data_IF_622824401475
#
_entry.id   IF_622824401475
#
_cell.length_a   1.000
_cell.length_b   1.000
_cell.length_c   1.000
_cell.angle_alpha   90.00
_cell.angle_beta   90.00
_cell.angle_gamma   90.00
#
_symmetry.space_group_name_H-M   'P 1'
#
loop_
_entity.id
_entity.type
_entity.pdbx_description
1 polymer ?
#
# COMPACT_ATOMS: atom_id res chain seq x y z
N UNK A 1 22.62 5.18 -0.52
CA UNK A 1 21.87 6.59 -0.61
C UNK A 1 20.63 6.20 -0.30
N UNK A 2 19.85 6.49 0.71
CA UNK A 2 18.32 6.74 1.45
C UNK A 2 17.96 7.79 0.78
N UNK A 3 16.99 7.58 -0.06
CA UNK A 3 16.22 8.66 -0.87
C UNK A 3 15.30 8.78 -0.27
N UNK A 4 14.69 9.82 0.54
CA UNK A 4 13.68 10.12 1.37
C UNK A 4 12.86 11.45 0.85
N UNK A 5 11.77 10.61 -0.08
CA UNK A 5 10.71 11.17 -1.14
C UNK A 5 9.79 12.17 -0.50
N UNK A 6 9.51 11.83 0.50
CA UNK A 6 8.64 12.84 1.01
C UNK A 6 8.03 14.18 1.18
N UNK A 7 9.44 15.13 1.43
CA UNK A 7 9.60 16.46 1.04
C UNK A 7 9.62 16.99 -0.47
N UNK A 8 9.23 16.02 -1.40
CA UNK A 8 8.92 16.52 -2.64
C UNK A 8 7.26 16.09 -3.42
N UNK A 9 6.77 15.76 -2.20
CA UNK A 9 5.18 15.27 -2.80
C UNK A 9 4.14 15.55 -1.95
N UNK A 10 3.30 16.69 -2.83
CA UNK A 10 2.80 17.17 -1.77
C UNK A 10 0.89 16.73 -2.06
N UNK A 11 0.57 16.14 -0.71
CA UNK A 11 -0.70 15.25 -0.51
C UNK A 11 -1.42 16.18 -0.44
N UNK A 12 -2.78 15.74 -0.51
CA UNK A 12 -4.30 16.22 0.07
C UNK A 12 -4.27 15.84 1.27
N UNK A 13 -3.47 16.83 1.84
CA UNK A 13 -3.92 15.67 3.56
C UNK A 13 -5.56 16.14 3.98
N UNK A 14 -6.42 16.16 3.53
CA UNK A 14 -7.50 16.30 4.15
C UNK A 14 -8.06 15.03 3.45
N UNK A 15 -7.52 14.45 2.15
CA UNK A 15 -7.85 13.17 1.68
C UNK A 15 -7.16 11.83 2.36
N UNK A 16 -5.66 12.33 3.13
CA UNK A 16 -5.16 11.68 3.75
C UNK A 16 -6.01 11.35 5.52
N UNK A 17 -6.20 12.25 5.70
CA UNK A 17 -6.90 12.36 7.10
C UNK A 17 -8.04 11.21 7.13
N UNK A 18 -9.41 11.77 6.11
CA UNK A 18 -10.22 10.50 5.58
C UNK A 18 -10.33 9.48 5.56
N UNK A 19 -8.81 8.90 5.29
CA UNK A 19 -8.69 7.62 4.93
C UNK A 19 -8.35 7.53 6.29
N UNK A 20 -7.57 7.93 6.96
CA UNK A 20 -6.98 7.30 8.43
C UNK A 20 -8.14 7.05 9.48
N UNK A 21 -9.18 8.29 9.52
CA UNK A 21 -10.33 8.20 10.46
C UNK A 21 -11.10 6.67 10.30
N UNK A 22 -11.31 6.28 8.47
CA UNK A 22 -12.05 5.19 8.16
C UNK A 22 -11.28 4.02 8.65
N UNK A 23 -9.83 3.93 8.62
CA UNK A 23 -9.11 2.97 8.99
C UNK A 23 -9.12 2.64 10.73
N UNK A 24 -9.35 3.44 11.41
CA UNK A 24 -9.26 3.83 12.89
C UNK A 24 -10.55 2.87 13.27
N UNK A 25 -11.31 2.31 12.53
CA UNK A 25 -12.65 1.85 12.74
C UNK A 25 -12.61 0.29 12.41
N UNK A 26 -11.53 0.12 11.40
CA UNK A 26 -11.74 -1.53 11.00
C UNK A 26 -11.16 -2.35 12.10
N UNK A 27 -11.93 -3.02 12.91
CA UNK A 27 -11.29 -4.40 13.03
C UNK A 27 -10.62 -5.84 12.39
N UNK A 28 -9.39 -5.81 12.49
CA UNK A 28 -8.65 -6.59 11.67
C UNK A 28 -8.21 -7.56 12.59
N UNK A 29 -8.38 -8.90 11.80
CA UNK A 29 -7.45 -9.92 13.17
C UNK A 29 -5.84 -9.25 13.18
N UNK A 30 -5.38 -10.80 13.70
CA UNK A 30 -3.95 -10.58 14.49
C UNK A 30 -2.96 -11.15 12.50
N UNK A 31 -3.20 -11.56 11.71
CA UNK A 31 -2.21 -11.94 10.60
C UNK A 31 -2.67 -10.73 9.83
N UNK A 32 -3.76 -10.58 9.51
CA UNK A 32 -4.46 -8.90 8.76
C UNK A 32 -3.76 -7.85 8.92
N UNK A 33 -3.71 -7.39 10.39
CA UNK A 33 -2.27 -6.60 11.38
C UNK A 33 -1.00 -6.53 10.82
N UNK A 34 -0.44 -7.97 10.88
CA UNK A 34 0.83 -8.30 10.41
C UNK A 34 1.18 -8.03 9.16
N UNK A 35 -0.02 -8.54 8.78
CA UNK A 35 0.24 -8.14 6.96
C UNK A 35 0.39 -6.74 6.30
N UNK A 36 -0.52 -5.94 6.94
CA UNK A 36 -0.82 -4.02 6.73
C UNK A 36 0.50 -4.07 7.62
N UNK A 37 1.02 -3.95 8.65
CA UNK A 37 1.99 -3.45 9.26
C UNK A 37 3.32 -3.99 8.15
N UNK A 38 3.52 -4.97 7.64
CA UNK A 38 5.35 -5.01 6.86
C UNK A 38 4.73 -4.19 5.61
N UNK A 39 4.09 -4.03 4.81
CA UNK A 39 3.44 -3.81 3.41
C UNK A 39 3.45 -2.34 3.80
N UNK A 40 3.30 -1.69 4.73
CA UNK A 40 3.06 -0.21 5.42
C UNK A 40 4.36 -0.02 5.94
N UNK A 41 5.14 -0.39 6.59
CA UNK A 41 6.69 -0.47 6.83
C UNK A 41 7.91 0.12 5.52
N UNK A 42 7.60 -1.23 4.90
CA UNK A 42 8.50 -1.26 3.51
C UNK A 42 7.94 0.52 2.44
N UNK A 43 6.92 0.51 2.42
CA UNK A 43 6.23 2.15 1.52
C UNK A 43 6.75 3.46 2.40
N UNK A 44 6.83 3.21 4.13
CA UNK A 44 7.06 4.11 4.90
C UNK A 44 8.81 4.35 5.17
N UNK A 45 9.59 3.48 4.54
CA UNK A 45 10.82 3.22 4.30
C UNK A 45 11.27 4.28 3.08
N UNK A 46 10.31 4.37 2.54
CA UNK A 46 10.66 4.96 0.88
C UNK A 46 9.82 6.55 0.80
N UNK A 47 8.47 6.75 0.60
CA UNK A 47 7.83 7.30 1.52
C UNK A 47 7.04 7.93 2.82
N UNK A 48 7.96 8.88 3.18
CA UNK A 48 7.40 9.47 4.97
C UNK A 48 5.81 9.90 4.86
N UNK A 49 4.74 9.10 4.95
CA UNK A 49 3.72 10.13 5.60
C UNK A 49 3.23 9.15 7.40
N UNK A 50 2.40 9.67 7.94
CA UNK A 50 1.60 9.04 8.93
C UNK A 50 1.76 8.02 8.89
N UNK A 51 1.77 6.28 9.84
CA UNK A 51 1.77 5.22 9.43
C UNK A 51 0.32 5.04 9.95
N UNK A 52 -0.51 5.68 10.06
CA UNK A 52 -1.99 5.14 9.93
C UNK A 52 -2.70 5.85 8.55
N UNK A 53 -2.31 6.60 7.79
CA UNK A 53 -2.28 6.71 6.17
C UNK A 53 -1.61 5.53 5.25
N UNK A 54 -0.76 5.20 5.73
CA UNK A 54 -0.31 4.11 4.78
C UNK A 54 -1.15 2.37 5.10
N UNK A 55 -1.00 2.51 6.77
CA UNK A 55 -2.14 1.25 6.73
C UNK A 55 -3.50 1.44 6.34
N UNK A 56 -4.08 2.09 6.12
CA UNK A 56 -5.22 2.90 5.43
C UNK A 56 -4.88 2.59 4.46
N UNK A 57 -4.07 2.86 3.38
CA UNK A 57 -3.99 2.60 2.12
C UNK A 57 -3.74 1.08 1.70
N UNK A 58 -3.26 0.07 2.52
CA UNK A 58 -3.18 -0.95 2.82
C UNK A 58 -3.75 -1.82 2.74
N UNK A 59 -4.57 -1.98 3.39
CA UNK A 59 -5.93 -1.80 3.81
C UNK A 59 -7.31 -1.97 2.69
N UNK A 60 -7.33 -0.61 2.33
CA UNK A 60 -8.07 -0.40 1.37
C UNK A 60 -7.94 -1.15 -0.10
N UNK A 61 -6.00 -1.10 -0.16
CA UNK A 61 -5.61 -1.61 -1.60
C UNK A 61 -6.35 -3.98 -1.27
N UNK A 62 -5.85 -3.86 -0.15
CA UNK A 62 -6.03 -5.40 0.26
C UNK A 62 -7.70 -5.53 0.28
N UNK A 63 -8.66 -4.72 0.44
CA UNK A 63 -9.92 -4.62 0.38
C UNK A 63 -10.75 -4.63 -1.04
N UNK A 64 -10.26 -3.91 -2.01
CA UNK A 64 -10.49 -3.87 -3.38
C UNK A 64 -9.87 -5.15 -3.51
N UNK A 65 -8.97 -5.50 -3.61
CA UNK A 65 -8.41 -6.93 -4.32
C UNK A 65 -9.17 -8.23 -3.74
N UNK A 66 -9.63 -8.37 -2.42
CA UNK A 66 -10.95 -9.62 -2.00
C UNK A 66 -11.72 -9.36 -2.52
N UNK A 67 -12.71 -7.99 -2.52
CA UNK A 67 -13.58 -7.45 -3.74
C UNK A 67 -13.81 -8.24 -5.03
N UNK A 68 -12.67 -8.08 -5.51
CA UNK A 68 -12.58 -7.97 -7.10
C UNK A 68 -11.99 -9.52 -7.27
N UNK A 69 -11.57 -10.23 -6.11
CA UNK A 69 -11.92 -11.56 -6.73
C UNK A 69 -12.25 -12.59 -5.97
N UNK A 70 -13.27 -12.32 -4.95
CA UNK A 70 -13.85 -12.85 -4.02
C UNK A 70 -13.32 -14.03 -3.41
N UNK A 71 -12.15 -13.17 -3.07
CA UNK A 71 -11.41 -14.10 -1.92
C UNK A 71 -11.14 -13.37 -0.91
N UNK A 72 -10.55 -13.94 0.41
CA UNK A 72 -9.29 -13.42 1.62
C UNK A 72 -8.40 -13.38 0.85
N UNK A 73 -7.59 -12.45 1.85
CA UNK A 73 -5.76 -12.54 1.51
C UNK A 73 -5.17 -14.03 2.51
N UNK A 74 -5.99 -14.52 3.39
CA UNK A 74 -5.14 -15.83 3.49
C UNK A 74 -5.24 -16.82 2.69
N UNK A 75 -6.01 -16.98 1.69
CA UNK A 75 -6.60 -17.59 0.37
C UNK A 75 -5.70 -17.47 -0.67
N UNK A 76 -4.74 -16.28 -0.15
CA UNK A 76 -3.98 -15.88 -1.46
C UNK A 76 -2.69 -16.85 -1.42
N UNK A 77 -2.42 -17.43 -0.21
CA UNK A 77 -1.15 -18.46 0.26
C UNK A 77 -1.57 -19.77 -0.25
N UNK A 78 -2.83 -19.99 -0.80
CA UNK A 78 -3.25 -21.41 -1.27
C UNK A 78 -2.93 -21.17 -3.15
N UNK A 79 -3.45 -20.15 -3.61
CA UNK A 79 -2.40 -19.80 -4.94
C UNK A 79 -1.53 -20.82 -5.31
N UNK A 80 -1.49 -21.26 -6.77
CA UNK A 80 -0.15 -21.68 -7.45
C UNK A 80 0.55 -20.33 -7.41
N UNK A 81 1.75 -20.16 -7.19
CA UNK A 81 2.88 -19.39 -7.32
C UNK A 81 2.82 -18.30 -7.78
N UNK A 82 2.64 -18.53 -9.34
CA UNK A 82 2.35 -17.44 -10.13
C UNK A 82 1.35 -16.46 -9.93
N UNK A 83 0.05 -17.16 -9.62
CA UNK A 83 -1.05 -16.35 -8.91
C UNK A 83 -0.69 -15.87 -7.71
N UNK A 84 0.07 -16.02 -7.05
CA UNK A 84 0.20 -15.48 -5.38
C UNK A 84 1.28 -14.29 -5.89
N UNK A 85 2.15 -14.19 -7.24
CA UNK A 85 2.79 -13.13 -6.97
C UNK A 85 2.06 -12.04 -7.79
N UNK A 86 1.53 -12.33 -9.11
CA UNK A 86 0.29 -11.63 -9.52
C UNK A 86 -0.87 -10.90 -8.15
N UNK A 87 -1.61 -11.43 -7.31
CA UNK A 87 -2.52 -10.98 -6.44
C UNK A 87 -1.64 -10.25 -5.62
N UNK A 88 -0.74 -10.13 -4.73
CA UNK A 88 0.75 -9.29 -4.15
C UNK A 88 0.70 -8.05 -5.54
N UNK A 89 0.99 -8.22 -6.32
CA UNK A 89 1.11 -7.18 -7.82
C UNK A 89 0.07 -6.16 -7.28
N UNK A 90 -1.02 -6.65 -8.17
CA UNK A 90 -2.19 -6.27 -7.85
C UNK A 90 -2.97 -5.51 -6.61
N UNK A 91 -2.48 -5.78 -5.31
CA UNK A 91 -2.37 -5.20 -4.50
C UNK A 91 -1.47 -4.03 -4.13
N UNK A 92 -0.16 -4.32 -4.53
CA UNK A 92 0.64 -2.97 -4.34
C UNK A 92 0.21 -2.03 -5.48
N UNK A 93 -0.01 -2.44 -6.67
CA UNK A 93 -0.77 -1.14 -8.04
C UNK A 93 -2.04 -0.98 -7.86
N UNK A 94 -2.95 -1.30 -6.60
CA UNK A 94 -3.85 -0.37 -6.11
C UNK A 94 -3.47 0.29 -5.31
N UNK A 95 -2.88 0.14 -4.53
CA UNK A 95 -2.29 0.88 -3.09
C UNK A 95 -1.94 2.00 -4.29
N UNK A 96 -0.91 2.05 -4.77
CA UNK A 96 -0.10 3.50 -5.89
C UNK A 96 -1.07 4.07 -6.35
N UNK A 97 -2.42 3.31 -7.15
CA UNK A 97 -3.27 4.42 -7.86
C UNK A 97 -3.81 4.85 -7.06
N UNK A 98 -4.41 4.24 -5.36
CA UNK A 98 -4.84 5.15 -4.45
C UNK A 98 -4.01 6.37 -4.07
N UNK A 99 -3.16 6.36 -3.85
CA UNK A 99 -1.81 6.77 -2.79
C UNK A 99 -2.13 8.33 -3.96
N UNK A 100 -1.75 7.89 -5.41
CA UNK A 100 -1.97 9.18 -6.62
C UNK A 100 -3.10 9.78 -5.84
N UNK A 101 -4.14 9.21 -6.23
CA UNK A 101 -5.19 10.13 -5.94
C UNK A 101 -5.90 11.45 -4.98
N UNK A 102 -4.28 10.60 -3.98
CA UNK A 102 -4.75 11.97 -2.94
C UNK A 102 -3.28 12.79 -3.13
N UNK A 103 -3.31 13.08 -3.91
CA UNK A 103 -1.83 14.46 -4.87
C UNK A 103 -3.03 15.49 -5.00
N UNK A 104 -2.55 16.93 -4.55
CA UNK A 104 -3.46 18.09 -4.40
C UNK A 104 -3.05 18.75 -5.86
N UNK A 105 -2.01 18.42 -7.16
CA UNK A 105 -2.12 18.31 -8.14
C UNK A 105 -1.64 17.56 -9.08
N UNK A 106 -1.39 17.91 -10.55
CA UNK A 106 -0.87 16.90 -10.98
C UNK A 106 0.30 17.18 -11.76
N UNK A 107 1.07 16.22 -12.15
CA UNK A 107 0.76 15.02 -12.15
C UNK A 107 2.25 13.77 -12.36
N UNK A 108 3.57 14.63 -12.86
CA UNK A 108 4.40 13.42 -13.74
C UNK A 108 5.63 12.78 -12.24
N UNK A 109 6.28 14.00 -11.76
CA UNK A 109 7.71 13.77 -10.55
C UNK A 109 6.76 13.48 -9.52
N UNK A 110 5.90 13.45 -9.06
CA UNK A 110 5.38 12.95 -7.66
C UNK A 110 4.28 11.37 -8.14
N UNK A 111 4.04 11.47 -9.04
CA UNK A 111 3.28 10.38 -9.74
C UNK A 111 4.69 8.84 -9.96
N UNK A 112 5.85 9.19 -10.38
CA UNK A 112 6.98 8.31 -10.95
C UNK A 112 7.69 8.40 -9.27
N UNK A 113 7.79 9.49 -8.50
CA UNK A 113 8.55 8.82 -7.13
C UNK A 113 7.29 8.13 -5.95
N UNK A 114 6.05 7.82 -6.05
CA UNK A 114 5.03 6.77 -6.00
C UNK A 114 5.47 5.80 -6.75
N UNK A 115 5.81 5.13 -7.95
CA UNK A 115 5.63 4.72 -8.84
C UNK A 115 7.00 3.22 -8.36
N UNK A 116 7.72 4.43 -8.33
CA UNK A 116 9.34 3.95 -7.85
C UNK A 116 9.06 3.67 -6.15
N UNK A 117 8.61 4.03 -5.09
CA UNK A 117 8.28 3.36 -4.06
C UNK A 117 7.54 2.25 -3.87
N UNK A 118 6.65 2.01 -4.32
CA UNK A 118 5.71 1.22 -4.60
C UNK A 118 6.33 -0.05 -4.96
N UNK A 119 7.27 0.12 -6.53
CA UNK A 119 8.14 -0.66 -6.72
C UNK A 119 8.78 -1.55 -6.15
N UNK A 120 9.98 -0.61 -5.57
CA UNK A 120 10.63 -1.00 -4.27
C UNK A 120 10.39 -1.52 -2.86
N UNK A 121 9.07 -0.84 -2.60
CA UNK A 121 8.72 -2.00 -1.66
C UNK A 121 8.02 -3.37 -1.79
N UNK A 122 7.27 -3.88 -2.95
CA UNK A 122 6.63 -4.89 -3.47
C UNK A 122 8.62 -5.41 -3.53
N UNK A 123 9.33 -5.22 -4.04
CA UNK A 123 10.55 -5.73 -4.27
C UNK A 123 11.07 -6.30 -2.78
N UNK A 124 10.83 -5.40 -1.79
CA UNK A 124 11.06 -5.76 0.02
C UNK A 124 10.39 -6.94 0.16
N UNK A 125 9.56 -6.71 -0.20
CA UNK A 125 7.63 -7.66 0.30
C UNK A 125 8.30 -9.02 -0.02
N UNK A 126 8.65 -9.19 -1.54
CA UNK A 126 8.83 -10.63 -2.15
C UNK A 126 10.23 -10.93 -1.76
N UNK A 127 11.21 -10.49 -1.28
CA UNK A 127 12.69 -10.93 -0.19
C UNK A 127 11.82 -11.05 1.25
N UNK A 128 11.04 -10.61 1.56
CA UNK A 128 10.39 -11.14 3.17
C UNK A 128 9.46 -12.38 2.88
N UNK A 129 8.66 -12.50 1.85
CA UNK A 129 7.65 -13.91 1.74
C UNK A 129 8.70 -15.20 0.97
N UNK A 130 9.73 -14.46 0.81
CA UNK A 130 10.60 -15.73 0.09
C UNK A 130 11.24 -16.33 0.94
#
# INVERSE_FOLDING_TARGET
MRIILSYTINFDLEALKKTEEVYEQVNLTIEQNKIIHEISRFINKIIKLPDTAIKAITWNAIREWQIRNNKTIAEIRELPIGKRLNAVKEIFCTGDKMLKTMLKQPKNKSEILIDIAFEKAFKLFLNFIS
#
